data_IF_192801788989
#
_entry.id   IF_192801788989
#
_cell.length_a   1.000
_cell.length_b   1.000
_cell.length_c   1.000
_cell.angle_alpha   90.00
_cell.angle_beta   90.00
_cell.angle_gamma   90.00
#
_symmetry.space_group_name_H-M   'P 1'
#
loop_
_entity.id
_entity.type
_entity.pdbx_description
1 polymer ?
#
# COMPACT_ATOMS: atom_id res chain seq x y z
N UNK A 1 -8.07 29.14 14.62
CA UNK A 1 -6.69 28.21 14.76
C UNK A 1 -6.53 27.20 14.09
N UNK A 2 -5.43 27.24 13.42
CA UNK A 2 -4.60 26.65 12.14
C UNK A 2 -4.64 25.30 12.60
N UNK A 3 -5.30 24.34 12.10
CA UNK A 3 -4.59 22.95 12.41
C UNK A 3 -3.67 22.77 12.09
N UNK A 4 -2.29 22.47 12.92
CA UNK A 4 -0.77 22.22 12.39
C UNK A 4 -1.42 20.53 12.57
N UNK A 5 -2.03 19.66 11.60
CA UNK A 5 -2.59 18.54 11.64
C UNK A 5 -1.32 18.86 10.01
N UNK A 6 -1.53 16.89 9.83
CA UNK A 6 -0.86 16.38 8.51
C UNK A 6 -1.76 16.87 7.14
N UNK A 7 -0.88 16.72 6.58
CA UNK A 7 -1.28 16.82 5.02
C UNK A 7 -1.93 15.76 4.58
N UNK A 8 -3.29 16.24 4.30
CA UNK A 8 -4.50 15.09 3.80
C UNK A 8 -3.75 14.57 2.28
N UNK A 9 -4.19 13.93 1.77
CA UNK A 9 -4.21 13.08 0.03
C UNK A 9 -4.65 12.15 0.02
N UNK A 10 -6.05 12.56 -0.98
CA UNK A 10 -6.42 11.51 -2.03
C UNK A 10 -6.08 11.27 -3.39
N UNK A 11 -6.34 9.73 -3.68
CA UNK A 11 -5.95 9.52 -5.06
C UNK A 11 -7.42 8.38 -5.53
N UNK A 12 -8.18 8.89 -6.24
CA UNK A 12 -9.25 7.90 -6.54
C UNK A 12 -8.96 7.67 -8.36
N UNK A 13 -8.87 6.42 -8.99
CA UNK A 13 -8.91 6.51 -10.27
C UNK A 13 -11.03 6.22 -10.55
N UNK A 14 -11.48 7.26 -10.68
CA UNK A 14 -12.64 7.73 -11.04
C UNK A 14 -13.27 8.10 -12.31
N UNK A 15 -12.02 8.25 -13.51
CA UNK A 15 -12.34 8.67 -14.83
C UNK A 15 -11.59 7.04 -15.71
N UNK A 16 -12.01 7.55 -16.78
CA UNK A 16 -11.55 6.85 -17.63
C UNK A 16 -9.74 7.67 -17.87
N UNK A 17 -9.05 7.01 -18.26
CA UNK A 17 -7.39 8.23 -18.12
C UNK A 17 -6.96 7.04 -19.52
N UNK A 18 -6.34 7.82 -20.58
CA UNK A 18 -5.26 7.42 -21.39
C UNK A 18 -3.93 8.20 -21.50
N UNK A 19 -3.09 6.87 -21.64
CA UNK A 19 -1.48 7.32 -21.60
C UNK A 19 -0.71 5.96 -22.07
N UNK A 20 0.04 6.44 -23.17
CA UNK A 20 0.97 6.03 -23.84
C UNK A 20 0.24 4.77 -24.95
N UNK A 21 -1.13 5.40 -25.43
CA UNK A 21 -1.96 4.56 -26.13
C UNK A 21 -2.35 3.40 -25.63
N UNK A 22 -2.35 3.17 -23.92
CA UNK A 22 -3.13 2.46 -23.37
C UNK A 22 -4.44 3.62 -22.51
N UNK A 23 -5.64 2.66 -22.69
CA UNK A 23 -6.91 3.20 -22.16
C UNK A 23 -7.18 2.27 -21.22
N UNK A 24 -7.14 3.18 -19.70
CA UNK A 24 -7.58 2.57 -18.68
C UNK A 24 -9.15 3.41 -18.13
N UNK A 25 -9.66 2.05 -17.98
CA UNK A 25 -11.28 2.36 -17.84
C UNK A 25 -10.89 2.39 -15.94
N UNK A 26 -12.40 3.13 -15.73
CA UNK A 26 -12.60 3.67 -14.18
C UNK A 26 -12.47 2.17 -13.42
N UNK A 27 -11.71 1.93 -12.54
CA UNK A 27 -11.40 0.70 -11.54
C UNK A 27 -12.33 1.22 -10.70
N UNK A 28 -12.22 2.33 -10.04
CA UNK A 28 -12.57 2.64 -8.48
C UNK A 28 -11.65 2.43 -7.05
N UNK A 29 -10.30 2.30 -7.31
CA UNK A 29 -9.62 2.17 -6.40
C UNK A 29 -9.33 3.70 -5.95
N UNK A 30 -8.99 3.42 -4.91
CA UNK A 30 -9.05 4.55 -3.85
C UNK A 30 -8.00 4.78 -2.90
N UNK A 31 -7.03 5.82 -2.46
CA UNK A 31 -6.22 5.99 -1.41
C UNK A 31 -6.10 7.31 -0.78
N UNK A 32 -6.57 7.32 0.50
CA UNK A 32 -6.43 7.96 0.98
C UNK A 32 -5.70 8.17 2.48
N UNK A 33 -4.96 9.35 2.83
CA UNK A 33 -3.75 9.75 3.66
C UNK A 33 -3.56 10.62 4.62
N UNK A 34 -3.52 11.05 5.65
CA UNK A 34 -2.55 11.85 6.24
C UNK A 34 -1.31 11.36 6.41
N UNK A 35 -0.44 12.70 6.14
CA UNK A 35 0.67 12.61 5.96
C UNK A 35 1.38 13.75 7.03
N UNK A 36 2.10 13.65 8.31
CA UNK A 36 2.79 14.26 9.26
C UNK A 36 4.20 13.68 9.13
N UNK A 37 5.17 14.62 8.09
CA UNK A 37 6.55 14.49 8.16
C UNK A 37 7.25 14.58 9.28
N UNK A 38 7.11 15.84 9.77
CA UNK A 38 7.52 16.30 11.24
C UNK A 38 7.36 15.62 12.48
N UNK A 39 6.64 14.68 12.59
CA UNK A 39 5.99 13.75 13.81
C UNK A 39 6.69 12.33 13.10
N UNK A 40 6.80 11.84 11.94
CA UNK A 40 7.45 10.65 11.18
C UNK A 40 5.92 9.82 11.28
N UNK A 41 5.21 10.32 10.78
CA UNK A 41 3.64 9.76 10.77
C UNK A 41 2.83 9.60 9.62
N UNK A 42 2.61 8.14 9.22
CA UNK A 42 1.53 8.42 8.40
C UNK A 42 0.43 7.79 8.81
N UNK A 43 -1.26 8.23 8.21
CA UNK A 43 -2.34 7.74 8.77
C UNK A 43 -2.98 7.31 6.98
N UNK A 44 -2.93 5.81 7.57
CA UNK A 44 -3.96 4.89 5.44
C UNK A 44 -5.24 5.09 6.81
N UNK A 45 -5.92 6.36 5.47
CA UNK A 45 -7.66 5.77 6.01
C UNK A 45 -8.03 4.97 4.68
N UNK A 46 -7.76 4.97 3.67
CA UNK A 46 -8.40 4.28 2.13
C UNK A 46 -6.72 3.46 1.79
N UNK A 47 -7.17 2.09 1.44
CA UNK A 47 -6.21 1.63 1.16
C UNK A 47 -6.37 0.25 -0.18
N UNK A 48 -7.51 0.84 -1.28
CA UNK A 48 -7.81 0.49 -2.03
C UNK A 48 -7.85 -0.16 -3.22
N UNK A 49 -6.66 -0.75 -3.46
CA UNK A 49 -6.09 -0.84 -4.78
C UNK A 49 -6.90 -1.00 -6.29
N UNK A 50 -6.92 -0.42 -7.21
CA UNK A 50 -7.48 -1.03 -8.82
C UNK A 50 -8.01 -2.63 -8.47
N UNK A 51 -6.90 -3.26 -8.45
CA UNK A 51 -6.82 -4.36 -8.63
C UNK A 51 -8.13 -5.41 -7.58
N UNK A 52 -7.96 -4.60 -6.32
CA UNK A 52 -9.20 -4.91 -5.08
C UNK A 52 -10.12 -5.21 -5.25
N UNK A 53 -10.21 -3.83 -6.35
CA UNK A 53 -12.11 -3.23 -6.20
C UNK A 53 -12.58 -4.26 -7.75
N UNK A 54 -11.58 -4.38 -8.79
CA UNK A 54 -11.94 -4.42 -10.24
C UNK A 54 -11.41 -5.62 -10.86
N UNK A 55 -11.56 -6.43 -9.40
CA UNK A 55 -10.87 -7.77 -10.33
C UNK A 55 -11.50 -8.28 -11.65
N UNK A 56 -12.56 -8.35 -11.92
CA UNK A 56 -13.12 -8.50 -13.51
C UNK A 56 -12.12 -7.99 -14.67
N UNK A 57 -11.21 -6.95 -14.53
CA UNK A 57 -10.33 -6.71 -15.38
C UNK A 57 -9.54 -7.23 -15.51
N UNK A 58 -8.85 -7.99 -14.31
CA UNK A 58 -7.59 -9.49 -15.28
C UNK A 58 -8.54 -10.52 -15.76
N UNK A 59 -9.85 -10.90 -15.12
CA UNK A 59 -10.37 -12.09 -16.63
C UNK A 59 -10.43 -11.66 -17.54
N UNK A 60 -10.57 -10.23 -18.04
CA UNK A 60 -10.71 -9.16 -19.10
C UNK A 60 -9.14 -9.48 -19.88
N UNK A 61 -8.43 -9.61 -19.41
CA UNK A 61 -7.53 -8.78 -20.34
C UNK A 61 -7.81 -7.56 -20.12
N UNK A 62 -7.91 -6.74 -19.28
CA UNK A 62 -7.80 -5.03 -19.42
C UNK A 62 -6.70 -4.81 -18.22
N UNK A 63 -6.05 -4.15 -18.39
CA UNK A 63 -4.67 -3.11 -17.85
C UNK A 63 -5.60 -2.25 -16.68
N UNK A 64 -4.46 -2.34 -15.37
CA UNK A 64 -4.68 -1.83 -14.29
C UNK A 64 -3.81 -0.55 -14.59
N UNK A 65 -3.84 0.52 -14.12
CA UNK A 65 -2.80 1.78 -14.09
C UNK A 65 -1.81 1.23 -13.20
N UNK A 66 -0.22 2.03 -14.28
CA UNK A 66 0.93 1.83 -13.62
C UNK A 66 1.11 1.79 -12.26
N UNK A 67 0.50 3.01 -11.55
CA UNK A 67 0.45 3.26 -10.18
C UNK A 67 -0.55 2.90 -9.42
N UNK A 68 -0.48 0.98 -9.40
CA UNK A 68 -1.63 0.75 -8.38
C UNK A 68 -1.06 0.28 -7.54
N UNK A 69 0.43 0.27 -6.70
CA UNK A 69 0.13 -0.26 -5.17
C UNK A 69 0.38 0.88 -4.38
N UNK A 70 0.13 0.02 -3.46
CA UNK A 70 -0.20 1.18 -2.15
C UNK A 70 0.98 1.77 -1.80
N UNK A 71 2.38 1.17 -1.83
CA UNK A 71 3.71 1.73 -1.42
C UNK A 71 3.95 3.06 -2.72
N UNK A 72 4.06 2.50 -3.64
CA UNK A 72 4.52 3.17 -4.86
C UNK A 72 3.98 4.66 -4.17
N UNK A 73 2.29 4.38 -4.26
CA UNK A 73 2.06 6.16 -3.97
C UNK A 73 2.00 6.86 -2.83
N UNK A 74 2.29 5.64 -1.27
CA UNK A 74 2.83 6.29 -0.53
C UNK A 74 3.89 7.10 -0.30
N UNK A 75 5.06 6.43 -0.52
CA UNK A 75 6.32 6.43 -1.13
C UNK A 75 6.44 7.97 -2.00
N UNK A 76 5.74 8.26 -3.06
CA UNK A 76 5.54 9.58 -3.64
C UNK A 76 5.42 10.91 -3.32
N UNK A 77 3.92 10.17 -2.12
CA UNK A 77 3.80 11.30 -1.56
C UNK A 77 5.19 11.60 -0.24
N UNK A 78 5.15 10.70 0.27
CA UNK A 78 5.86 10.68 1.56
C UNK A 78 7.08 11.56 1.25
N UNK A 79 7.75 11.26 0.03
CA UNK A 79 8.63 12.14 -0.52
C UNK A 79 8.72 13.66 -0.87
N UNK A 80 7.47 13.88 -1.82
CA UNK A 80 6.80 15.13 -1.94
C UNK A 80 6.52 16.07 -0.12
N UNK A 81 6.15 15.46 0.47
CA UNK A 81 5.54 16.21 2.23
C UNK A 81 6.93 16.19 2.93
N UNK A 82 7.93 15.29 2.59
CA UNK A 82 9.00 15.70 3.68
C UNK A 82 10.27 16.64 3.14
N UNK A 83 10.26 16.38 1.60
CA UNK A 83 10.61 17.83 1.01
C UNK A 83 10.19 19.20 0.94
N UNK A 84 8.81 18.72 1.24
CA UNK A 84 7.83 20.73 1.42
C UNK A 84 8.17 20.74 3.14
N UNK A 85 8.64 19.50 3.99
CA UNK A 85 8.78 19.81 5.20
C UNK A 85 9.87 19.86 5.77
N UNK A 86 11.03 20.24 5.06
CA UNK A 86 12.28 19.88 4.87
C UNK A 86 12.63 19.00 6.19
N UNK A 87 12.27 18.06 6.08
CA UNK A 87 12.32 16.11 6.83
C UNK A 87 13.21 15.11 5.68
N UNK A 88 13.70 14.27 6.54
CA UNK A 88 14.22 13.24 5.93
C UNK A 88 13.72 12.39 5.47
N UNK A 89 13.75 11.31 3.90
CA UNK A 89 12.91 10.14 3.75
C UNK A 89 12.40 8.93 5.18
N UNK A 90 13.93 9.09 5.66
CA UNK A 90 14.22 7.91 6.21
C UNK A 90 13.35 8.43 7.84
N UNK A 91 12.78 9.39 7.81
CA UNK A 91 12.27 10.08 9.26
C UNK A 91 10.74 9.18 9.56
N UNK A 92 10.63 8.14 8.57
CA UNK A 92 8.90 7.63 9.01
C UNK A 92 9.26 6.32 9.67
N UNK A 93 8.70 6.87 11.29
CA UNK A 93 8.59 6.45 12.66
C UNK A 93 7.27 5.65 12.65
N UNK A 94 5.95 5.46 12.07
CA UNK A 94 4.84 4.85 12.61
C UNK A 94 3.96 4.78 11.29
N UNK A 95 3.06 3.63 10.54
CA UNK A 95 1.92 3.71 9.85
C UNK A 95 1.07 3.29 10.51
N UNK A 96 0.00 4.06 10.76
CA UNK A 96 -1.37 4.06 11.10
C UNK A 96 -2.44 2.99 10.08
N UNK A 97 -2.91 2.25 10.27
CA UNK A 97 -4.17 2.28 9.32
C UNK A 97 -5.57 2.09 10.08
N UNK A 98 -6.57 2.43 9.47
CA UNK A 98 -7.72 2.65 9.87
C UNK A 98 -8.67 1.47 9.60
N UNK A 99 -8.31 0.67 8.31
CA UNK A 99 -9.20 -0.08 7.68
C UNK A 99 -8.72 -1.56 7.45
N UNK A 100 -7.95 -2.30 8.26
CA UNK A 100 -7.11 -3.50 7.71
C UNK A 100 -8.35 -4.62 7.34
N UNK A 101 -8.62 -4.45 6.35
CA UNK A 101 -9.48 -5.84 5.69
C UNK A 101 -8.78 -6.93 5.45
N UNK A 102 -9.22 -8.14 6.95
CA UNK A 102 -8.72 -9.41 6.71
C UNK A 102 -8.95 -10.06 6.26
N UNK A 103 -9.02 -10.58 4.47
CA UNK A 103 -9.88 -11.59 3.46
C UNK A 103 -8.72 -12.34 3.26
N UNK A 104 -7.41 -13.16 3.96
CA UNK A 104 -7.13 -14.29 3.49
C UNK A 104 -5.70 -14.33 4.69
N UNK A 105 -6.28 -14.78 6.11
CA UNK A 105 -5.40 -15.57 7.08
C UNK A 105 -5.03 -16.84 6.61
N UNK A 106 -5.56 -17.65 5.16
CA UNK A 106 -4.90 -18.52 4.84
C UNK A 106 -3.54 -18.60 3.85
N UNK A 107 -3.18 -17.28 3.20
CA UNK A 107 -1.70 -17.37 2.92
C UNK A 107 -0.65 -17.33 4.15
N UNK A 108 -0.78 -16.79 5.57
CA UNK A 108 -0.31 -16.41 6.63
C UNK A 108 0.24 -18.47 6.88
N UNK A 109 -1.16 -19.45 7.21
CA UNK A 109 -0.66 -20.39 7.25
C UNK A 109 0.06 -20.90 6.18
N UNK A 110 0.00 -20.71 4.78
CA UNK A 110 0.96 -21.78 3.70
C UNK A 110 2.32 -21.58 3.75
N UNK A 111 2.36 -19.86 4.07
CA UNK A 111 4.09 -19.30 3.73
C UNK A 111 5.17 -19.78 5.27
N UNK A 112 3.95 -19.80 6.41
CA UNK A 112 4.96 -20.67 7.96
C UNK A 112 4.69 -22.14 7.74
N UNK A 113 4.10 -22.97 6.93
CA UNK A 113 4.13 -24.39 7.17
C UNK A 113 2.68 -24.14 8.28
N UNK A 114 1.95 -23.70 8.63
CA UNK A 114 1.35 -23.86 9.73
C UNK A 114 2.13 -23.65 11.09
N UNK A 115 3.43 -23.32 11.36
CA UNK A 115 4.01 -22.72 12.45
C UNK A 115 3.21 -21.46 13.19
N UNK A 116 2.96 -21.73 14.53
CA UNK A 116 2.88 -20.66 15.26
C UNK A 116 3.87 -19.55 15.20
N UNK A 117 3.27 -18.37 14.94
CA UNK A 117 4.41 -17.14 14.53
C UNK A 117 4.57 -16.43 16.29
N UNK A 118 5.49 -16.41 16.58
CA UNK A 118 6.10 -15.66 17.45
C UNK A 118 5.45 -14.16 17.23
N UNK A 119 5.39 -13.08 18.73
CA UNK A 119 5.33 -12.24 18.76
C UNK A 119 6.45 -11.24 18.35
N UNK A 120 6.42 -9.95 18.25
CA UNK A 120 7.10 -9.15 17.70
C UNK A 120 9.02 -9.69 18.02
N UNK A 121 8.84 -10.12 19.39
CA UNK A 121 10.09 -10.27 19.97
C UNK A 121 11.07 -11.53 19.55
N UNK A 122 10.33 -12.09 18.63
CA UNK A 122 10.44 -13.84 18.12
C UNK A 122 9.92 -13.77 16.74
N UNK A 123 10.63 -13.06 15.91
CA UNK A 123 9.29 -13.30 14.33
C UNK A 123 10.11 -14.72 13.57
N UNK A 124 9.06 -14.81 12.83
CA UNK A 124 9.64 -15.54 11.74
C UNK A 124 10.21 -15.11 10.66
N UNK A 125 11.66 -15.43 10.16
CA UNK A 125 12.39 -14.51 9.51
C UNK A 125 12.23 -15.97 8.15
N UNK A 126 11.82 -14.72 7.10
CA UNK A 126 12.51 -15.60 5.74
C UNK A 126 13.32 -14.86 5.24
N UNK A 127 14.16 -15.53 4.59
CA UNK A 127 15.45 -14.76 3.50
C UNK A 127 14.98 -14.50 2.43
N UNK A 128 15.70 -13.24 2.02
CA UNK A 128 15.58 -13.32 0.32
C UNK A 128 15.85 -14.11 -0.10
N UNK A 129 14.58 -14.36 -1.29
CA UNK A 129 14.98 -15.59 -2.31
C UNK A 129 14.83 -16.80 -1.95
N UNK A 130 14.16 -17.11 -0.63
CA UNK A 130 13.11 -18.05 -0.40
C UNK A 130 11.77 -17.88 -0.99
N UNK A 131 11.53 -19.35 -1.18
CA UNK A 131 10.07 -19.28 -2.03
C UNK A 131 8.89 -18.93 -0.93
N UNK A 132 8.86 -18.51 0.85
CA UNK A 132 8.44 -18.20 1.66
C UNK A 132 7.98 -16.93 1.55
N UNK A 133 9.49 -15.97 1.39
CA UNK A 133 9.71 -14.83 1.18
C UNK A 133 9.35 -14.22 0.52
N UNK A 134 9.38 -14.83 -1.02
CA UNK A 134 8.59 -14.56 -2.45
C UNK A 134 7.33 -14.86 -2.21
N UNK A 135 6.60 -15.99 -1.84
CA UNK A 135 5.14 -15.67 -1.51
C UNK A 135 4.57 -14.67 -0.79
N UNK A 136 4.95 -14.56 0.58
CA UNK A 136 4.80 -13.48 0.93
C UNK A 136 4.80 -11.70 0.33
N UNK A 137 5.44 -11.90 -0.54
CA UNK A 137 5.59 -10.90 -1.38
C UNK A 137 4.70 -10.48 -2.38
N UNK A 138 3.88 -11.69 -2.70
CA UNK A 138 2.79 -11.86 -3.56
C UNK A 138 1.80 -11.43 -2.94
N UNK A 139 1.60 -11.39 -1.20
CA UNK A 139 0.02 -11.57 -0.85
C UNK A 139 -0.09 -9.92 -1.11
N UNK A 140 -1.57 -9.46 -0.99
CA UNK A 140 -2.06 -8.31 -1.15
C UNK A 140 -1.34 -7.76 0.34
N UNK A 141 -0.69 -7.90 1.48
CA UNK A 141 -0.28 -7.38 2.14
C UNK A 141 1.68 -6.76 2.56
N UNK A 142 1.61 -8.10 1.97
CA UNK A 142 3.17 -8.26 1.31
C UNK A 142 3.93 -7.25 -0.06
N UNK A 143 2.47 -7.01 -0.87
CA UNK A 143 2.86 -6.56 -2.23
C UNK A 143 2.52 -4.88 -2.53
N UNK A 144 2.57 -4.77 -0.97
CA UNK A 144 1.86 -3.04 -0.92
C UNK A 144 2.89 -2.33 -0.44
N UNK A 145 3.86 -3.10 0.76
CA UNK A 145 4.92 -2.69 1.86
C UNK A 145 6.31 -2.28 0.97
N UNK A 146 6.73 -3.30 -0.14
CA UNK A 146 8.24 -3.54 -0.48
C UNK A 146 7.65 -2.72 -2.24
#
# INVERSE_FOLDING_TARGET
MSTSGGVPFKHEQSAEMKANGITYLVSGGSYAYVYCPSNGLLIADENCSPEAISKHFKEQGLPYVKLKQWSDVVFLNWQQECSAAGTSLSGLQAVIRLHCEHRRGDVIAQVTGGQTIGGYKNPIVFEPGESNFNALLGTPNGSGVA
#
